data_IF_709645102161
#
_entry.id   IF_709645102161
#
_cell.length_a   1.000
_cell.length_b   1.000
_cell.length_c   1.000
_cell.angle_alpha   90.00
_cell.angle_beta   90.00
_cell.angle_gamma   90.00
#
_symmetry.space_group_name_H-M   'P 1'
#
loop_
_entity.id
_entity.type
_entity.pdbx_description
1 polymer ?
#
# COMPACT_ATOMS: atom_id res chain seq x y z
N UNK A 1 1.34 6.86 13.52
CA UNK A 1 0.40 6.66 12.59
C UNK A 1 0.10 7.65 11.42
N UNK A 2 0.97 7.88 10.49
CA UNK A 2 1.19 9.21 9.75
C UNK A 2 -0.08 9.40 8.86
N UNK A 3 -0.59 10.50 8.94
CA UNK A 3 -2.05 11.31 8.11
C UNK A 3 -0.91 11.75 6.65
N UNK A 4 -0.17 12.10 6.60
CA UNK A 4 0.48 12.34 5.61
C UNK A 4 0.95 11.31 4.40
N UNK A 5 0.97 10.08 5.11
CA UNK A 5 0.82 9.01 4.25
C UNK A 5 -0.09 8.42 3.40
N UNK A 6 -0.85 8.30 4.19
CA UNK A 6 -3.21 8.52 4.02
C UNK A 6 -3.07 9.28 2.64
N UNK A 7 -3.08 10.69 2.63
CA UNK A 7 -3.41 11.37 1.80
C UNK A 7 -2.03 11.13 0.46
N UNK A 8 -1.11 11.02 0.53
CA UNK A 8 -0.39 10.50 -0.34
C UNK A 8 -0.55 9.18 -0.88
N UNK A 9 -1.02 8.31 -0.73
CA UNK A 9 -1.39 6.88 -0.99
C UNK A 9 -2.83 7.11 -1.69
N UNK A 10 -3.65 7.98 -1.29
CA UNK A 10 -5.19 8.35 -1.89
C UNK A 10 -4.69 9.01 -3.09
N UNK A 11 -3.64 9.83 -2.99
CA UNK A 11 -3.01 10.51 -4.78
C UNK A 11 -3.52 9.12 -5.99
N UNK A 12 -2.71 8.48 -5.53
CA UNK A 12 -2.27 7.32 -6.23
C UNK A 12 -3.66 7.00 -7.49
N UNK A 13 -3.39 6.51 -8.72
CA UNK A 13 -4.28 6.44 -9.28
C UNK A 13 -4.87 4.60 -9.04
N UNK A 14 -5.90 3.94 -8.95
CA UNK A 14 -6.58 2.61 -8.61
C UNK A 14 -5.85 2.25 -7.37
N UNK A 15 -5.59 3.01 -6.42
CA UNK A 15 -5.54 2.45 -5.07
C UNK A 15 -6.61 2.73 -3.87
N UNK A 16 -7.13 1.59 -3.01
CA UNK A 16 -7.92 1.88 -2.20
C UNK A 16 -7.22 1.83 -0.60
N UNK A 17 -7.73 2.76 0.32
CA UNK A 17 -7.06 2.59 1.51
C UNK A 17 -8.02 2.12 2.26
N UNK A 18 -7.84 0.57 3.06
CA UNK A 18 -8.46 -0.20 4.05
C UNK A 18 -8.41 0.51 5.62
N UNK A 19 -9.48 0.12 6.17
CA UNK A 19 -9.25 0.47 7.84
C UNK A 19 -7.71 0.73 8.30
N UNK A 20 -7.68 1.85 8.60
CA UNK A 20 -6.50 1.73 9.69
C UNK A 20 -6.86 1.47 11.13
N UNK A 21 -6.07 0.23 11.46
CA UNK A 21 -6.36 -0.32 12.95
C UNK A 21 -5.19 0.10 13.45
N UNK A 22 -4.93 0.10 14.73
CA UNK A 22 -3.20 0.36 15.36
C UNK A 22 -2.28 -0.86 14.91
N UNK A 23 -2.22 -1.51 14.45
CA UNK A 23 -1.26 -1.91 13.89
C UNK A 23 -0.80 -1.74 12.40
N UNK A 24 -1.34 -0.95 11.12
CA UNK A 24 -0.83 -0.14 10.33
C UNK A 24 -2.16 -0.07 9.17
N UNK A 25 -1.87 0.57 7.85
CA UNK A 25 -2.57 0.68 6.91
C UNK A 25 -2.23 -0.60 5.89
N UNK A 26 -3.74 -0.87 5.60
CA UNK A 26 -4.22 -1.61 4.67
C UNK A 26 -4.16 -0.90 3.13
N UNK A 27 -3.16 -1.18 1.86
CA UNK A 27 -3.14 -0.63 0.85
C UNK A 27 -3.73 -1.77 0.10
N UNK A 28 -5.19 -1.59 -0.91
CA UNK A 28 -5.29 -2.33 -1.91
C UNK A 28 -5.21 -1.53 -3.59
N UNK A 29 -4.07 -2.50 -3.79
CA UNK A 29 -3.57 -2.02 -5.48
C UNK A 29 -4.61 -2.78 -6.58
N UNK A 30 -5.83 -2.14 -6.91
CA UNK A 30 -6.29 -2.77 -8.22
C UNK A 30 -6.16 -2.21 -10.11
N UNK A 31 -4.97 -1.34 -9.80
CA UNK A 31 -4.65 -1.06 -11.11
C UNK A 31 -3.52 -1.65 -12.00
N UNK A 32 -4.04 -2.14 -13.14
CA UNK A 32 -3.30 -2.73 -13.93
C UNK A 32 -2.33 -2.05 -14.64
N UNK A 33 -0.94 -1.95 -14.79
CA UNK A 33 -0.10 -1.21 -15.73
C UNK A 33 -0.44 -2.32 -17.00
N UNK A 34 0.34 -1.19 -18.38
CA UNK A 34 0.05 -2.04 -19.87
C UNK A 34 0.37 -3.07 -19.97
N UNK A 35 1.33 -3.62 -18.50
CA UNK A 35 1.72 -5.15 -18.79
C UNK A 35 0.68 -6.29 -18.62
N UNK A 36 -0.66 -5.78 -17.82
CA UNK A 36 -1.62 -6.71 -17.04
C UNK A 36 -0.70 -6.75 -15.52
N UNK A 37 0.03 -6.54 -15.20
CA UNK A 37 0.76 -6.30 -13.65
C UNK A 37 -0.15 -5.23 -12.80
N UNK A 38 -0.80 -5.78 -11.32
CA UNK A 38 -0.82 -4.40 -10.51
C UNK A 38 0.76 -3.98 -10.07
N UNK A 39 0.91 -2.66 -10.16
CA UNK A 39 2.17 -2.20 -9.84
C UNK A 39 1.75 -2.09 -8.17
N UNK A 40 2.73 -2.01 -7.10
CA UNK A 40 2.75 -1.81 -5.90
C UNK A 40 4.12 -0.93 -5.81
N UNK A 41 4.68 -1.06 -6.43
CA UNK A 41 6.36 -0.26 -6.34
C UNK A 41 5.71 1.11 -5.52
N UNK A 42 4.72 2.39 -5.96
CA UNK A 42 4.93 3.03 -5.80
C UNK A 42 4.27 3.19 -4.44
N UNK A 43 3.52 2.18 -3.58
CA UNK A 43 3.07 2.05 -2.02
C UNK A 43 4.10 1.90 -1.61
N UNK A 44 4.97 1.01 -1.77
CA UNK A 44 6.38 0.76 -1.51
C UNK A 44 7.60 2.15 -1.18
N UNK A 45 7.53 3.05 -2.22
CA UNK A 45 8.32 4.51 -1.78
C UNK A 45 7.43 5.17 -1.27
N UNK A 46 6.08 5.40 -1.05
CA UNK A 46 5.31 6.60 -0.43
C UNK A 46 5.88 5.86 1.33
N UNK A 47 5.22 4.45 1.22
CA UNK A 47 5.62 3.76 3.08
C UNK A 47 6.95 4.26 3.42
N UNK A 48 7.94 4.17 2.50
CA UNK A 48 9.33 4.39 2.90
C UNK A 48 9.74 5.47 2.89
N UNK A 49 9.10 7.10 1.83
CA UNK A 49 9.46 8.46 2.19
C UNK A 49 8.67 9.00 3.51
N UNK A 50 7.50 8.09 4.04
CA UNK A 50 7.16 8.48 4.95
C UNK A 50 7.75 7.49 6.49
N UNK A 51 8.83 6.71 6.29
CA UNK A 51 9.55 6.17 7.30
C UNK A 51 8.76 4.90 7.74
N UNK A 52 7.52 4.75 6.85
CA UNK A 52 6.96 3.19 7.31
C UNK A 52 7.50 1.97 6.89
N UNK A 53 7.29 0.84 7.34
CA UNK A 53 7.56 -0.15 7.01
C UNK A 53 6.55 -0.98 6.42
N UNK A 54 7.04 -1.92 5.48
CA UNK A 54 5.70 -2.90 4.52
C UNK A 54 6.18 -4.04 5.55
N UNK A 55 4.66 -4.64 5.91
CA UNK A 55 4.74 -5.94 6.77
C UNK A 55 4.68 -7.00 6.12
N UNK A 56 3.94 -7.23 5.31
CA UNK A 56 3.18 -7.92 4.02
C UNK A 56 2.52 -7.11 2.53
N UNK A 57 2.77 -8.59 1.67
CA UNK A 57 2.15 -8.13 0.27
C UNK A 57 1.40 -9.23 0.09
N UNK A 58 -0.04 -9.33 -0.06
CA UNK A 58 -1.09 -10.45 -0.99
C UNK A 58 -1.71 -9.92 -1.58
N UNK A 59 -1.35 -10.54 -2.66
CA UNK A 59 -2.01 -10.84 -4.57
C UNK A 59 -2.85 -11.52 -4.10
N UNK A 60 -3.96 -11.15 -4.60
CA UNK A 60 -5.73 -11.74 -4.89
C UNK A 60 -5.74 -12.19 -6.29
N UNK A 61 -5.59 -12.92 -6.89
CA UNK A 61 -5.60 -12.95 -8.41
C UNK A 61 -7.15 -13.67 -8.87
N UNK A 62 -7.92 -13.71 -7.58
CA UNK A 62 -9.37 -13.87 -8.20
C UNK A 62 -10.54 -12.65 -8.04
N UNK A 63 -9.64 -11.68 -7.55
CA UNK A 63 -10.40 -10.39 -7.52
C UNK A 63 -9.86 -9.66 -8.25
N UNK A 64 -8.47 -10.00 -8.48
CA UNK A 64 -7.51 -9.00 -9.41
C UNK A 64 -6.64 -7.43 -8.73
N UNK A 65 -6.53 -7.96 -7.27
CA UNK A 65 -5.99 -7.02 -6.26
C UNK A 65 -4.81 -7.43 -5.70
N UNK A 66 -3.69 -6.92 -5.38
CA UNK A 66 -2.75 -6.40 -4.53
C UNK A 66 -2.78 -6.08 -3.06
N UNK A 67 -3.08 -6.42 -1.91
CA UNK A 67 -3.19 -5.67 -0.75
C UNK A 67 -1.76 -5.47 0.18
N UNK A 68 -1.42 -4.36 0.28
CA UNK A 68 0.13 -4.01 0.94
C UNK A 68 -0.83 -3.66 2.30
N UNK A 69 0.39 -4.35 3.35
CA UNK A 69 0.30 -4.04 5.31
C UNK A 69 1.68 -2.80 4.92
N UNK A 70 1.17 -1.91 5.23
CA UNK A 70 2.23 -0.81 5.59
C UNK A 70 2.36 -0.14 7.31
N UNK A 71 2.82 -0.82 8.26
CA UNK A 71 2.69 -0.60 9.30
C UNK A 71 4.13 -0.93 9.91
N UNK A 72 4.23 -0.77 11.18
CA UNK A 72 5.22 -0.90 11.83
C UNK A 72 6.45 0.12 11.67
N UNK A 73 7.70 0.32 12.54
CA UNK A 73 8.36 1.12 12.78
C UNK A 73 9.51 0.51 12.05
N UNK A 74 10.19 0.67 11.11
CA UNK A 74 11.19 0.51 10.44
C UNK A 74 12.68 -0.01 11.10
N UNK A 75 12.74 -0.91 12.43
CA UNK A 75 13.17 -0.33 13.28
C UNK A 75 14.77 -1.14 12.40
N UNK A 76 15.33 -0.61 12.08
CA UNK A 76 16.38 -1.13 12.06
C UNK A 76 17.74 -0.86 13.16
#
# INVERSE_FOLDING_TARGET
MSESFVMAVLDLNGVKLGNADDEGYIVTCEEYNDSDIIDTEDVFEKAREHGLGVEWTRSDFADGEVRVKVGGDDGE
#
